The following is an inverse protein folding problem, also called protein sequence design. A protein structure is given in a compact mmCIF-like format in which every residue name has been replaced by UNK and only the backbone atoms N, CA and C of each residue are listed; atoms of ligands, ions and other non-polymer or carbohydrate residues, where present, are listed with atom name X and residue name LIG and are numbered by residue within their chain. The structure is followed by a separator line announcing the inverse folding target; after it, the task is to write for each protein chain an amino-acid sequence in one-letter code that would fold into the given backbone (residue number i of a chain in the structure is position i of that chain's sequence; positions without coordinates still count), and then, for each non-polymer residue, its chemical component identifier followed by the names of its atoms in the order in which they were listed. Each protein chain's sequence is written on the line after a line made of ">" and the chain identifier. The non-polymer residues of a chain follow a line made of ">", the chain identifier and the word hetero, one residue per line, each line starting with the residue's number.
data_IF_092256420336
#
_entry.id   IF_092256420336
#
_cell.length_a   1.000
_cell.length_b   1.000
_cell.length_c   1.000
_cell.angle_alpha   90.00
_cell.angle_beta   90.00
_cell.angle_gamma   90.00
#
_symmetry.space_group_name_H-M   'P 1'
#
loop_
_entity.id
_entity.type
_entity.pdbx_description
1 polymer ?
#
# COMPACT_ATOMS: atom_id res chain seq x y z
N UNK A 1 -50.82 -39.90 -0.07
CA UNK A 1 -49.49 -39.95 0.19
C UNK A 1 -48.79 -39.09 -0.71
N UNK A 2 -47.92 -37.80 0.80
CA UNK A 2 -47.73 -36.92 -0.13
C UNK A 2 -46.44 -37.09 0.30
N UNK A 3 -45.03 -37.12 -0.86
CA UNK A 3 -43.84 -37.14 -0.36
C UNK A 3 -43.32 -35.33 -0.73
N UNK A 4 -43.00 -34.91 0.69
CA UNK A 4 -42.59 -33.34 0.63
C UNK A 4 -40.82 -33.94 0.13
N UNK A 5 -40.10 -33.13 -0.69
CA UNK A 5 -38.93 -33.40 -1.21
C UNK A 5 -38.32 -31.87 -0.50
N UNK A 6 -37.76 -32.47 0.36
CA UNK A 6 -36.78 -31.13 1.21
C UNK A 6 -35.43 -31.12 0.19
N UNK A 7 -35.97 -29.73 -0.45
CA UNK A 7 -34.35 -28.77 -0.89
C UNK A 7 -33.57 -29.12 0.02
N UNK A 8 -32.47 -29.53 -0.40
CA UNK A 8 -31.41 -28.98 1.01
C UNK A 8 -30.51 -27.86 0.22
N UNK A 9 -30.64 -26.63 0.70
CA UNK A 9 -29.72 -25.75 0.38
C UNK A 9 -28.43 -25.80 1.22
N UNK A 10 -27.79 -25.72 -0.17
CA UNK A 10 -26.23 -26.16 0.48
C UNK A 10 -25.61 -24.51 0.42
N UNK A 11 -25.68 -24.15 2.18
CA UNK A 11 -24.88 -22.98 2.46
C UNK A 11 -23.99 -22.76 1.47
N UNK A 12 -23.30 -22.36 0.53
CA UNK A 12 -22.20 -21.61 0.26
C UNK A 12 -21.30 -20.98 1.16
N UNK A 13 -20.32 -21.50 1.79
CA UNK A 13 -19.83 -20.78 3.08
C UNK A 13 -18.90 -20.12 2.26
N UNK A 14 -19.09 -18.59 1.48
CA UNK A 14 -18.39 -17.96 0.83
C UNK A 14 -17.37 -17.10 2.08
N UNK A 15 -16.46 -17.67 2.57
CA UNK A 15 -15.12 -17.07 3.29
C UNK A 15 -14.51 -15.85 2.71
N UNK A 16 -15.39 -15.12 3.26
CA UNK A 16 -14.64 -13.42 2.97
C UNK A 16 -13.38 -13.47 2.94
N UNK A 17 -13.30 -13.08 1.46
CA UNK A 17 -11.30 -12.66 1.94
C UNK A 17 -11.44 -11.23 2.54
N UNK A 18 -10.21 -11.35 3.27
CA UNK A 18 -9.23 -10.20 3.75
C UNK A 18 -8.72 -9.49 3.02
N UNK A 19 -8.28 -7.86 2.95
CA UNK A 19 -7.46 -7.19 2.32
C UNK A 19 -5.84 -7.95 2.29
N UNK A 20 -5.52 -8.59 3.41
CA UNK A 20 -4.19 -9.37 3.35
C UNK A 20 -4.22 -10.42 2.38
N UNK A 21 -5.38 -11.11 2.39
CA UNK A 21 -5.61 -12.27 1.38
C UNK A 21 -5.49 -11.77 -0.13
N UNK A 22 -5.96 -10.87 -0.52
CA UNK A 22 -6.00 -10.03 -1.39
C UNK A 22 -4.71 -9.72 -2.24
N UNK A 23 -4.29 -8.85 -0.79
CA UNK A 23 -2.11 -8.13 -1.58
C UNK A 23 -1.46 -9.39 -1.63
N UNK A 24 -2.02 -10.03 -0.72
CA UNK A 24 -0.33 -11.45 -0.54
C UNK A 24 -1.07 -12.59 -1.95
N UNK A 25 -1.75 -12.43 -2.34
CA UNK A 25 -2.66 -13.44 -3.33
C UNK A 25 -1.37 -13.92 -4.16
N UNK A 26 -0.85 -13.06 -5.09
CA UNK A 26 0.50 -13.56 -5.91
C UNK A 26 1.67 -13.47 -5.35
N UNK A 27 1.75 -13.33 -4.07
CA UNK A 27 3.50 -13.30 -3.24
C UNK A 27 4.38 -13.86 -3.79
N UNK A 28 5.66 -14.09 -4.08
CA UNK A 28 6.53 -14.92 -4.62
C UNK A 28 7.39 -14.71 -3.84
N UNK A 29 7.68 -13.55 -2.81
CA UNK A 29 8.90 -13.32 -2.00
C UNK A 29 8.75 -13.84 -0.18
N UNK A 30 8.06 -15.18 -0.01
CA UNK A 30 8.10 -15.74 0.75
C UNK A 30 6.74 -15.00 1.95
N UNK A 31 6.36 -14.18 1.43
CA UNK A 31 5.00 -13.26 2.38
C UNK A 31 4.39 -14.35 2.64
N UNK A 32 3.95 -15.22 2.00
CA UNK A 32 2.70 -15.94 2.23
C UNK A 32 3.30 -17.29 3.19
N UNK A 33 4.54 -17.28 3.82
CA UNK A 33 5.31 -18.43 4.96
C UNK A 33 4.99 -17.03 6.30
N UNK A 34 5.18 -16.14 5.57
CA UNK A 34 5.45 -14.69 7.04
C UNK A 34 3.76 -15.05 7.40
N UNK A 35 2.76 -14.92 6.56
CA UNK A 35 1.47 -14.37 6.49
C UNK A 35 1.17 -15.41 8.23
N UNK A 36 1.16 -16.55 8.07
CA UNK A 36 0.87 -17.47 9.30
C UNK A 36 1.39 -16.78 10.36
N UNK A 37 2.33 -16.15 10.42
CA UNK A 37 2.93 -15.26 11.87
C UNK A 37 2.43 -13.79 11.80
N UNK A 38 1.69 -13.46 11.19
CA UNK A 38 1.16 -12.33 11.30
C UNK A 38 -0.29 -12.60 11.53
N UNK A 39 -0.92 -11.70 12.68
CA UNK A 39 -2.40 -12.05 13.05
C UNK A 39 -3.10 -11.54 11.84
N UNK A 40 -4.43 -12.21 12.29
CA UNK A 40 -5.39 -11.62 11.24
C UNK A 40 -5.46 -9.90 11.06
N UNK A 41 -5.99 -9.71 10.11
CA UNK A 41 -6.46 -7.79 10.20
C UNK A 41 -5.84 -7.04 9.95
N UNK A 42 -4.21 -7.30 10.16
CA UNK A 42 -3.08 -6.38 10.21
C UNK A 42 -2.89 -5.07 9.23
N UNK A 43 -3.42 -4.98 8.20
CA UNK A 43 -4.24 -3.79 7.67
C UNK A 43 -4.81 -3.07 7.99
N UNK A 44 -5.93 -3.50 8.71
CA UNK A 44 -7.18 -3.04 9.42
C UNK A 44 -6.27 -2.34 10.66
N UNK A 45 -5.48 -3.04 11.44
CA UNK A 45 -5.09 -2.82 12.41
C UNK A 45 -3.83 -1.34 12.24
N UNK A 46 -2.75 -1.46 11.11
CA UNK A 46 -2.33 -0.22 10.55
C UNK A 46 -2.88 0.61 10.55
N UNK A 47 -3.99 0.88 9.51
CA UNK A 47 -5.14 2.01 9.30
C UNK A 47 -5.46 2.29 10.74
N UNK A 48 -6.18 1.70 11.27
CA UNK A 48 -6.84 2.35 12.80
C UNK A 48 -5.17 3.02 13.87
N UNK A 49 -4.44 2.40 13.83
CA UNK A 49 -3.20 3.39 14.22
C UNK A 49 -2.57 4.50 13.35
N UNK A 50 -2.76 4.66 12.11
CA UNK A 50 -2.66 6.04 11.69
C UNK A 50 -4.01 6.54 12.19
N UNK A 51 -5.14 6.40 12.22
CA UNK A 51 -6.12 6.91 12.15
C UNK A 51 -6.05 7.92 13.86
N UNK A 52 -5.51 6.69 14.78
CA UNK A 52 -5.47 7.40 16.25
C UNK A 52 -4.30 8.74 16.22
N UNK A 53 -3.71 8.91 15.24
CA UNK A 53 -2.44 9.31 15.32
C UNK A 53 -3.21 11.27 15.22
N UNK A 54 -2.41 12.17 15.76
CA UNK A 54 -2.81 13.75 15.61
C UNK A 54 -2.63 14.40 14.39
N UNK A 55 -3.48 15.02 13.88
CA UNK A 55 -3.54 15.02 12.24
C UNK A 55 -2.22 16.56 12.09
N UNK A 56 -1.85 16.12 11.35
CA UNK A 56 -0.81 16.92 10.88
C UNK A 56 -0.04 16.59 9.77
N UNK A 57 1.11 16.70 9.34
CA UNK A 57 2.35 16.36 8.54
C UNK A 57 2.30 15.30 8.45
N UNK A 58 2.28 13.85 7.65
CA UNK A 58 3.26 12.87 7.35
C UNK A 58 4.07 12.90 6.53
N UNK A 59 4.68 12.54 6.79
CA UNK A 59 6.37 12.49 5.43
C UNK A 59 6.03 10.82 4.99
N UNK A 60 5.54 10.87 3.48
CA UNK A 60 5.91 9.56 2.47
C UNK A 60 6.76 9.70 2.04
N UNK A 61 8.38 8.99 1.91
CA UNK A 61 9.43 8.36 1.55
C UNK A 61 9.19 7.38 0.57
N UNK A 62 9.31 7.63 -0.72
CA UNK A 62 9.67 6.51 -1.87
C UNK A 62 10.49 7.15 -3.35
N UNK A 63 10.88 6.62 -4.40
CA UNK A 63 11.93 7.00 -5.22
C UNK A 63 12.96 5.17 -4.94
N UNK A 64 13.41 4.72 -6.14
CA UNK A 64 14.44 3.79 -6.40
C UNK A 64 15.02 3.76 -7.36
N UNK A 65 16.30 4.47 -7.38
CA UNK A 65 16.99 4.30 -8.85
C UNK A 65 17.47 3.16 -9.39
N UNK A 66 17.19 2.76 -10.28
CA UNK A 66 17.38 1.17 -10.79
C UNK A 66 17.94 1.43 -12.28
N UNK A 67 19.11 1.22 -12.74
CA UNK A 67 19.51 1.07 -13.95
C UNK A 67 18.93 2.34 -15.13
N UNK A 68 18.91 3.56 -14.40
CA UNK A 68 18.57 4.96 -15.10
C UNK A 68 17.37 5.35 -15.14
N UNK A 69 16.88 4.38 -14.20
CA UNK A 69 15.05 4.50 -14.16
C UNK A 69 14.40 4.40 -12.52
N UNK A 70 13.42 5.60 -12.56
CA UNK A 70 12.73 5.12 -11.11
C UNK A 70 12.16 3.68 -10.92
N UNK A 71 11.63 3.40 -9.86
CA UNK A 71 11.06 2.14 -9.41
C UNK A 71 9.85 2.51 -9.83
N UNK A 72 8.67 1.80 -10.35
CA UNK A 72 7.47 2.07 -10.75
C UNK A 72 6.45 1.86 -9.61
N UNK A 73 6.53 0.72 -8.73
CA UNK A 73 5.79 0.48 -7.32
C UNK A 73 5.66 1.27 -6.79
N UNK A 74 6.81 1.67 -6.29
CA UNK A 74 7.03 2.91 -5.64
C UNK A 74 6.28 4.07 -5.34
N UNK A 75 6.38 4.57 -6.27
CA UNK A 75 5.95 6.19 -6.45
C UNK A 75 4.46 5.95 -6.33
N UNK A 76 3.50 4.72 -6.94
CA UNK A 76 2.40 4.20 -7.56
C UNK A 76 1.23 4.08 -6.07
N UNK A 77 2.18 3.58 -5.44
CA UNK A 77 1.38 3.25 -4.17
C UNK A 77 1.77 4.72 -2.99
N UNK A 78 2.74 5.47 -2.95
CA UNK A 78 2.95 6.62 -2.00
C UNK A 78 1.72 7.41 -3.13
N UNK A 79 1.75 7.48 -3.68
CA UNK A 79 0.40 8.28 -4.20
C UNK A 79 -0.80 8.26 -3.97
N UNK A 80 -1.21 7.08 -4.02
CA UNK A 80 -2.43 6.44 -3.78
C UNK A 80 -2.56 6.68 -2.14
N UNK A 81 -1.53 6.37 -1.53
CA UNK A 81 -1.60 6.35 -0.18
C UNK A 81 -1.63 7.93 0.70
N UNK A 82 -1.07 9.01 -0.45
CA UNK A 82 -0.95 10.14 0.24
C UNK A 82 -2.36 11.20 -0.19
N UNK A 83 -3.38 10.40 -1.26
CA UNK A 83 -4.60 10.70 -1.66
C UNK A 83 -5.47 10.51 -0.34
N UNK A 84 -5.09 9.26 -0.16
CA UNK A 84 -5.75 9.13 1.24
C UNK A 84 -5.74 9.22 2.70
N UNK A 85 -4.43 9.41 3.20
CA UNK A 85 -4.21 9.93 4.01
C UNK A 85 -4.54 11.56 4.18
N UNK A 86 -4.69 12.48 3.11
CA UNK A 86 -5.69 14.05 2.40
C UNK A 86 -6.31 14.08 2.65
N UNK A 87 -7.36 12.83 2.57
CA UNK A 87 -9.47 12.42 2.45
C UNK A 87 -9.29 12.60 3.90
N UNK A 88 -8.55 11.62 4.69
CA UNK A 88 -9.08 11.34 6.22
C UNK A 88 -8.19 12.45 6.68
N UNK A 89 -7.92 14.04 6.46
CA UNK A 89 -7.65 14.82 7.11
C UNK A 89 -5.86 15.59 7.54
N UNK A 90 -4.99 14.14 7.08
CA UNK A 90 -3.89 14.90 7.42
C UNK A 90 -3.45 15.78 6.32
N UNK A 91 -1.91 16.12 6.01
CA UNK A 91 -1.30 16.67 5.38
C UNK A 91 -0.37 15.71 4.85
N UNK A 92 -0.61 14.91 3.78
CA UNK A 92 0.69 14.07 3.12
C UNK A 92 1.97 14.96 1.89
N UNK A 93 3.14 14.76 2.99
CA UNK A 93 4.42 15.03 2.29
C UNK A 93 5.19 14.49 1.89
N UNK A 94 5.31 14.02 0.18
CA UNK A 94 6.13 13.07 -0.24
C UNK A 94 7.51 13.74 -0.33
N UNK A 95 8.75 12.82 0.15
CA UNK A 95 9.60 13.21 -0.30
C UNK A 95 10.84 11.92 -1.10
N UNK A 96 10.97 12.49 -2.32
CA UNK A 96 11.50 11.46 -2.96
C UNK A 96 12.91 11.90 -4.34
N UNK A 97 13.18 11.42 -4.82
CA UNK A 97 14.35 11.59 -5.30
C UNK A 97 13.52 12.25 -6.92
N UNK A 98 14.85 12.95 -7.55
CA UNK A 98 14.31 13.95 -9.31
C UNK A 98 14.16 12.94 -10.02
N UNK A 99 14.20 11.64 -10.20
CA UNK A 99 14.22 10.50 -11.03
C UNK A 99 12.11 10.45 -11.08
N UNK A 100 11.75 10.39 -9.77
CA UNK A 100 10.03 10.29 -9.75
C UNK A 100 9.41 11.37 -10.03
N UNK A 101 10.08 12.23 -11.09
CA UNK A 101 9.91 13.65 -11.16
C UNK A 101 8.18 13.29 -11.83
N UNK A 102 8.45 12.32 -12.73
CA UNK A 102 7.11 12.37 -13.77
C UNK A 102 6.28 11.79 -13.13
N UNK A 103 6.06 11.13 -12.09
CA UNK A 103 5.16 10.72 -11.45
C UNK A 103 4.12 11.24 -10.43
N UNK A 104 5.01 12.62 -9.84
CA UNK A 104 4.16 13.29 -9.33
C UNK A 104 3.69 14.64 -9.54
N UNK A 105 4.53 15.19 -10.88
CA UNK A 105 4.51 16.70 -11.50
C UNK A 105 2.89 17.18 -12.00
N UNK A 106 2.03 16.05 -12.53
CA UNK A 106 0.62 16.21 -12.92
C UNK A 106 -0.19 16.06 -11.71
N UNK A 107 0.04 16.11 -10.51
CA UNK A 107 -0.30 15.85 -9.26
C UNK A 107 -0.36 17.13 -8.22
N UNK A 108 -1.86 17.17 -7.63
CA UNK A 108 -1.86 18.09 -6.40
C UNK A 108 -1.57 17.42 -5.04
N UNK A 109 -0.22 17.45 -5.29
CA UNK A 109 0.15 16.66 -3.76
C UNK A 109 1.86 17.85 -3.54
N UNK A 110 1.34 17.60 -2.26
CA UNK A 110 2.87 18.40 -1.48
C UNK A 110 4.40 17.23 -2.08
N UNK A 111 4.88 17.46 -2.76
CA UNK A 111 5.97 16.95 -2.99
C UNK A 111 7.91 17.54 -2.76
N UNK A 112 8.54 17.42 -1.82
CA UNK A 112 9.96 17.52 -1.82
C UNK A 112 10.41 16.90 -2.73
N UNK A 113 11.24 17.37 -3.53
CA UNK A 113 12.52 16.23 -4.50
C UNK A 113 13.69 16.82 -3.74
N UNK A 114 14.22 15.64 -2.87
CA UNK A 114 15.46 15.27 -1.91
C UNK A 114 16.63 15.60 -3.26
N UNK A 115 17.38 16.30 -2.64
CA UNK A 115 19.06 15.77 -3.79
C UNK A 115 19.84 14.43 -2.85
N UNK A 116 19.86 13.76 -3.89
CA UNK A 116 20.89 12.74 -3.70
C UNK A 116 22.37 12.82 -3.92
N UNK A 117 22.67 13.29 -2.86
CA UNK A 117 24.84 13.68 -2.63
C UNK A 117 24.89 12.80 -3.75
N UNK A 118 26.14 13.30 -4.39
CA UNK A 118 26.94 12.69 -5.69
C UNK A 118 27.46 11.31 -5.07
N UNK A 119 27.36 10.95 -4.07
CA UNK A 119 28.49 9.80 -3.19
C UNK A 119 27.76 8.64 -3.40
N UNK A 120 26.34 8.32 -4.06
CA UNK A 120 25.90 6.84 -3.67
C UNK A 120 25.77 6.97 -5.72
N UNK A 121 26.39 7.78 -6.61
CA UNK A 121 26.27 6.71 -7.55
C UNK A 121 28.00 5.45 -7.56
N UNK A 122 28.69 5.72 -6.43
CA UNK A 122 29.74 4.65 -6.51
C UNK A 122 29.07 3.23 -6.52
N UNK A 123 27.98 3.31 -6.25
CA UNK A 123 27.33 1.74 -5.56
C UNK A 123 26.56 1.16 -6.32
N UNK A 124 26.94 1.49 -7.73
CA UNK A 124 26.43 0.09 -9.04
C UNK A 124 27.85 -0.21 -9.67
#
# INVERSE_FOLDING_TARGET
>A
MGAQAQAAQTKVNIKKETVEDIVLRHSKRGMTILRKYMGDFYCKRAAEKILELPKGNIFLTTGFYVAGHAETDGPLGTMTLAKALRAVGYRPIIVTDKYCRGFFELEDLDVEYAHICDGVEQYT
#
